data_IF_358748153784
#
_entry.id   IF_358748153784
#
_cell.length_a   1.000
_cell.length_b   1.000
_cell.length_c   1.000
_cell.angle_alpha   90.00
_cell.angle_beta   90.00
_cell.angle_gamma   90.00
#
_symmetry.space_group_name_H-M   'P 1'
#
loop_
_entity.id
_entity.type
_entity.pdbx_description
1 polymer ?
#
# COMPACT_ATOMS: atom_id res chain seq x y z
N UNK A 1 -19.12 -2.64 13.48
CA UNK A 1 -18.05 -2.61 12.90
C UNK A 1 -16.99 -3.72 13.98
N UNK A 2 -16.33 -4.80 13.65
CA UNK A 2 -15.03 -5.32 14.28
C UNK A 2 -14.20 -4.39 14.94
N UNK A 3 -13.92 -5.00 16.13
CA UNK A 3 -12.53 -4.33 17.07
C UNK A 3 -11.44 -4.42 16.41
N UNK A 4 -11.07 -4.98 15.04
CA UNK A 4 -10.34 -5.15 14.44
C UNK A 4 -10.22 -4.66 13.35
N UNK A 5 -11.42 -4.47 12.65
CA UNK A 5 -11.84 -3.16 11.87
C UNK A 5 -12.10 -2.20 12.10
N UNK A 6 -12.29 -1.65 13.29
CA UNK A 6 -11.96 -0.22 13.86
C UNK A 6 -10.41 0.17 14.09
N UNK A 7 -9.36 -0.59 14.80
CA UNK A 7 -8.13 -0.31 15.15
C UNK A 7 -7.35 -0.07 13.33
N UNK A 8 -7.98 -0.54 12.67
CA UNK A 8 -7.16 -0.50 11.48
C UNK A 8 -7.61 0.42 10.93
N UNK A 9 -8.63 1.31 10.79
CA UNK A 9 -9.14 2.54 10.31
C UNK A 9 -8.34 3.49 10.74
N UNK A 10 -8.31 3.24 12.43
CA UNK A 10 -7.41 4.25 13.43
C UNK A 10 -5.97 4.39 12.97
N UNK A 11 -5.20 3.75 12.53
CA UNK A 11 -3.93 3.40 12.11
C UNK A 11 -3.78 4.16 11.03
N UNK A 12 -4.53 3.68 9.93
CA UNK A 12 -4.89 4.33 8.71
C UNK A 12 -4.51 6.01 9.06
N UNK A 13 -5.64 6.16 9.58
CA UNK A 13 -5.73 7.91 9.98
C UNK A 13 -4.69 8.43 10.54
N UNK A 14 -3.99 7.66 11.59
CA UNK A 14 -3.06 8.35 12.16
C UNK A 14 -1.38 8.64 11.51
N UNK A 15 -1.65 7.39 10.69
CA UNK A 15 -0.53 7.78 9.16
C UNK A 15 -0.64 8.74 8.71
N UNK A 16 -2.03 8.66 7.84
CA UNK A 16 -1.71 9.91 7.32
C UNK A 16 -1.68 11.18 7.79
N UNK A 17 -2.43 11.28 8.74
CA UNK A 17 -2.13 12.60 9.87
C UNK A 17 -0.58 12.85 10.28
N UNK A 18 0.34 11.84 9.94
CA UNK A 18 1.58 12.20 10.41
C UNK A 18 2.12 12.11 9.18
N UNK A 19 1.81 11.63 7.99
CA UNK A 19 2.36 11.97 6.68
C UNK A 19 2.39 12.74 6.04
N UNK A 20 0.93 13.15 6.02
CA UNK A 20 0.75 14.30 5.59
C UNK A 20 -0.02 15.91 6.55
N UNK A 21 0.11 15.61 7.33
CA UNK A 21 -0.62 16.55 8.41
C UNK A 21 -2.27 16.86 7.97
N UNK A 22 -2.86 16.63 7.34
CA UNK A 22 -4.39 16.60 6.90
C UNK A 22 -4.79 14.94 6.79
N UNK A 23 -6.14 14.75 7.12
CA UNK A 23 -7.08 13.82 6.48
C UNK A 23 -7.48 14.14 4.92
N UNK A 24 -6.93 13.93 4.04
CA UNK A 24 -8.08 13.80 2.40
C UNK A 24 -8.43 12.75 2.87
N UNK A 25 -10.06 12.58 2.48
CA UNK A 25 -10.97 11.15 1.92
C UNK A 25 -10.52 10.91 0.59
N UNK A 26 -9.60 11.10 -0.68
CA UNK A 26 -9.65 10.23 -1.73
C UNK A 26 -8.29 9.69 -1.20
N UNK A 27 -7.51 10.43 -0.37
CA UNK A 27 -6.04 9.59 0.02
C UNK A 27 -6.10 8.56 1.16
N UNK A 28 -7.48 8.93 1.88
CA UNK A 28 -7.82 7.38 2.80
C UNK A 28 -8.62 6.83 1.79
N UNK A 29 -9.26 6.53 0.00
CA UNK A 29 -9.46 5.59 -0.43
C UNK A 29 -8.53 5.07 -1.04
N UNK A 30 -7.55 5.47 -1.66
CA UNK A 30 -6.27 4.88 -1.66
C UNK A 30 -5.66 4.05 -0.79
N UNK A 31 -5.84 4.70 0.21
CA UNK A 31 -5.18 4.23 1.23
C UNK A 31 -5.81 2.80 2.03
N UNK A 32 -6.86 2.91 1.82
CA UNK A 32 -7.41 1.71 2.32
C UNK A 32 -7.94 0.33 0.89
N UNK A 33 -7.50 0.93 -0.04
CA UNK A 33 -7.49 0.11 -1.14
C UNK A 33 -8.80 0.16 -1.45
N UNK A 34 -9.32 1.14 -1.77
CA UNK A 34 -11.08 1.44 -1.82
C UNK A 34 -10.96 2.35 -3.24
N UNK A 35 -9.90 2.49 -3.95
CA UNK A 35 -9.58 2.71 -5.60
C UNK A 35 -8.77 2.32 -6.12
N UNK A 36 -7.75 1.64 -7.33
CA UNK A 36 -7.07 1.61 -7.36
C UNK A 36 -6.19 3.22 -8.01
N UNK A 37 -5.28 3.98 -7.64
CA UNK A 37 -4.57 4.81 -8.02
C UNK A 37 -4.55 5.07 -9.15
N UNK A 38 -4.64 3.87 -10.49
CA UNK A 38 -4.58 4.31 -12.02
C UNK A 38 -6.15 5.05 -12.17
N UNK A 39 -7.05 4.03 -11.68
CA UNK A 39 -8.41 5.03 -11.67
C UNK A 39 -8.69 5.58 -11.20
N UNK A 40 -8.22 6.43 -9.99
CA UNK A 40 -8.31 7.51 -9.58
C UNK A 40 -7.77 8.62 -10.35
N UNK A 41 -6.76 8.61 -11.45
CA UNK A 41 -6.26 9.58 -12.21
C UNK A 41 -7.06 9.90 -13.19
N UNK A 42 -7.00 8.28 -14.08
CA UNK A 42 -8.04 8.48 -14.51
C UNK A 42 -9.24 9.60 -14.53
N UNK A 43 -10.33 9.22 -13.42
CA UNK A 43 -11.03 10.39 -13.00
C UNK A 43 -10.50 11.51 -12.65
N UNK A 44 -9.42 12.04 -12.43
CA UNK A 44 -8.45 13.32 -11.68
C UNK A 44 -8.68 13.78 -13.77
N UNK A 45 -8.60 13.20 -14.32
CA UNK A 45 -8.27 13.71 -16.01
C UNK A 45 -9.41 13.46 -16.51
N UNK A 46 -11.01 13.47 -15.68
CA UNK A 46 -11.94 13.43 -16.64
C UNK A 46 -12.63 12.34 -17.53
N UNK A 47 -11.28 11.63 -17.92
CA UNK A 47 -11.44 10.06 -18.70
C UNK A 47 -12.36 8.99 -18.05
N UNK A 48 -12.67 9.02 -17.11
CA UNK A 48 -13.29 8.40 -15.89
C UNK A 48 -14.58 9.02 -15.55
N UNK A 49 -15.98 9.11 -15.76
CA UNK A 49 -16.56 10.32 -15.52
C UNK A 49 -17.36 10.56 -13.94
N UNK A 50 -17.25 9.70 -13.52
CA UNK A 50 -17.60 8.97 -12.29
C UNK A 50 -16.86 8.53 -11.51
N UNK A 51 -16.01 8.89 -10.15
CA UNK A 51 -15.72 8.13 -8.99
C UNK A 51 -16.31 6.71 -8.72
N UNK A 52 -17.51 6.59 -8.12
CA UNK A 52 -18.11 5.82 -7.85
C UNK A 52 -17.89 4.43 -8.65
N UNK A 53 -18.22 4.51 -9.69
CA UNK A 53 -17.47 3.33 -11.01
C UNK A 53 -16.11 2.78 -10.44
N UNK A 54 -15.64 3.75 -9.86
CA UNK A 54 -13.82 2.73 -9.49
C UNK A 54 -13.60 2.06 -7.94
N UNK A 55 -14.96 2.24 -7.51
CA UNK A 55 -14.87 1.50 -6.24
C UNK A 55 -14.50 0.50 -6.07
N UNK A 56 -14.10 -0.49 -5.33
CA UNK A 56 -14.06 -1.54 -5.16
C UNK A 56 -14.97 -2.45 -4.17
N UNK A 57 -15.05 -1.40 -2.96
CA UNK A 57 -15.72 -1.98 -2.16
C UNK A 57 -17.38 -1.43 -2.51
N UNK A 58 -18.42 -1.64 -1.83
CA UNK A 58 -19.50 -1.37 -2.01
C UNK A 58 -19.51 0.01 -1.52
N UNK A 59 -20.49 0.73 -2.20
CA UNK A 59 -20.12 2.03 -1.68
C UNK A 59 -21.16 2.34 0.03
N UNK A 60 -21.71 1.26 0.51
CA UNK A 60 -22.21 1.90 1.89
C UNK A 60 -21.25 1.69 3.15
N UNK A 61 -20.12 0.27 2.54
CA UNK A 61 -19.02 0.23 3.21
C UNK A 61 -18.36 1.63 2.90
N UNK A 62 -17.37 2.13 1.46
CA UNK A 62 -16.69 2.79 1.33
C UNK A 62 -17.46 4.21 2.28
N UNK A 63 -18.61 4.69 2.40
CA UNK A 63 -19.28 5.98 2.56
C UNK A 63 -19.10 5.67 4.48
N UNK A 64 -19.27 4.46 5.19
CA UNK A 64 -19.43 3.92 6.21
C UNK A 64 -17.68 4.30 6.80
N UNK A 65 -16.93 3.93 5.70
CA UNK A 65 -15.08 3.79 6.64
C UNK A 65 -15.03 5.25 6.31
N UNK A 66 -15.45 5.90 5.46
CA UNK A 66 -15.23 7.48 5.38
C UNK A 66 -15.90 8.78 6.48
N UNK A 67 -16.99 8.37 6.73
CA UNK A 67 -17.45 8.43 8.19
C UNK A 67 -17.01 8.38 9.60
N UNK A 68 -16.89 7.22 9.54
CA UNK A 68 -15.42 6.75 10.93
C UNK A 68 -14.32 7.64 11.03
N UNK A 69 -13.80 7.56 9.75
CA UNK A 69 -12.58 8.62 9.52
C UNK A 69 -12.27 9.82 10.00
N UNK A 70 -13.53 10.61 9.37
CA UNK A 70 -14.21 11.74 9.61
C UNK A 70 -14.26 11.88 11.16
N UNK A 71 -15.34 11.04 11.93
CA UNK A 71 -15.32 11.13 13.31
C UNK A 71 -14.27 11.13 14.43
N UNK A 72 -13.39 10.29 13.62
CA UNK A 72 -12.46 9.93 14.40
C UNK A 72 -11.19 11.46 14.26
N UNK A 73 -11.12 11.86 13.16
CA UNK A 73 -10.29 13.00 12.89
C UNK A 73 -10.78 14.16 13.77
N UNK A 74 -12.08 13.96 13.92
CA UNK A 74 -12.77 15.19 14.52
C UNK A 74 -12.65 15.39 16.32
N UNK A 75 -12.67 14.05 16.50
CA UNK A 75 -12.52 13.80 18.24
C UNK A 75 -10.67 14.22 18.26
N UNK A 76 -9.76 14.35 17.37
CA UNK A 76 -8.83 14.57 17.34
C UNK A 76 -8.65 16.40 17.20
N UNK A 77 -9.47 16.82 17.41
CA UNK A 77 -9.66 18.58 16.96
C UNK A 77 -9.30 18.90 15.97
N UNK A 78 -9.56 18.21 15.11
CA UNK A 78 -9.57 18.75 13.18
C UNK A 78 -10.80 19.18 13.20
N UNK A 79 -10.24 20.25 12.64
CA UNK A 79 -11.17 21.29 11.14
C UNK A 79 -11.64 20.73 10.17
N UNK A 80 -13.18 20.75 10.02
CA UNK A 80 -13.65 20.23 8.78
C UNK A 80 -13.19 21.40 7.71
N UNK A 81 -12.66 21.25 6.27
CA UNK A 81 -12.82 22.32 5.18
C UNK A 81 -13.36 21.82 4.00
N UNK A 82 -14.58 22.20 3.62
CA UNK A 82 -15.16 22.02 2.05
C UNK A 82 -14.47 22.81 0.99
N UNK A 83 -13.52 21.26 0.63
CA UNK A 83 -13.44 21.05 -0.38
C UNK A 83 -13.54 20.63 -1.43
N UNK A 84 -14.49 20.66 -2.77
CA UNK A 84 -14.36 19.72 -3.60
C UNK A 84 -14.31 19.00 -4.59
N UNK A 85 -13.52 18.50 -4.89
CA UNK A 85 -12.58 17.46 -5.81
C UNK A 85 -12.52 17.95 -7.16
N UNK A 86 -11.92 18.87 -7.46
CA UNK A 86 -11.28 19.40 -8.90
C UNK A 86 -10.59 18.57 -9.96
N UNK A 87 -10.70 18.99 -10.95
CA UNK A 87 -9.90 18.24 -12.06
C UNK A 87 -8.78 18.84 -12.22
N UNK A 88 -7.73 17.65 -12.65
CA UNK A 88 -6.26 17.86 -13.19
C UNK A 88 -6.20 18.41 -14.40
N UNK A 89 -7.01 18.69 -15.47
CA UNK A 89 -6.95 19.43 -16.77
C UNK A 89 -6.65 20.81 -16.72
N UNK A 90 -6.86 21.09 -17.75
CA UNK A 90 -6.93 22.98 -17.93
C UNK A 90 -8.00 23.72 -17.22
N UNK A 91 -9.28 22.96 -17.01
CA UNK A 91 -10.33 23.79 -16.47
C UNK A 91 -10.32 23.58 -15.23
N UNK A 92 -9.96 22.66 -14.99
CA UNK A 92 -9.64 22.54 -12.83
C UNK A 92 -11.55 22.43 -12.58
N UNK A 93 -12.60 22.51 -13.09
CA UNK A 93 -13.59 22.54 -12.85
C UNK A 93 -14.24 20.81 -11.78
N UNK A 94 -15.42 21.34 -11.34
CA UNK A 94 -15.36 20.39 -10.47
C UNK A 94 -16.06 18.53 -11.16
N UNK A 95 -15.33 17.83 -10.33
CA UNK A 95 -15.38 16.27 -10.87
C UNK A 95 -16.86 15.64 -9.59
N UNK A 96 -17.76 15.36 -10.97
CA UNK A 96 -18.75 14.08 -10.32
C UNK A 96 -18.00 12.69 -9.40
N UNK A 97 -18.38 12.48 -7.90
CA UNK A 97 -17.60 11.72 -7.39
C UNK A 97 -19.15 10.52 -7.35
N UNK A 98 -20.23 10.97 -8.60
CA UNK A 98 -21.63 9.75 -8.55
C UNK A 98 -22.59 10.40 -7.87
N UNK A 99 -23.69 8.85 -7.97
CA UNK A 99 -25.06 9.34 -7.60
C UNK A 99 -25.13 9.45 -6.07
N UNK A 100 -24.40 8.84 -5.18
CA UNK A 100 -24.38 9.08 -4.10
C UNK A 100 -24.18 10.14 -3.50
N UNK A 101 -25.02 11.31 -2.98
CA UNK A 101 -24.87 12.22 -2.15
C UNK A 101 -24.00 11.97 -0.93
N UNK A 102 -23.95 11.16 -0.31
CA UNK A 102 -23.51 10.85 1.19
C UNK A 102 -21.63 10.89 0.84
N UNK A 103 -21.45 9.88 -0.40
CA UNK A 103 -20.29 9.69 -1.12
C UNK A 103 -19.60 11.23 -0.91
N UNK A 104 -20.46 11.99 -2.19
CA UNK A 104 -20.05 13.01 -2.68
C UNK A 104 -19.71 14.17 -1.96
N UNK A 105 -20.44 14.23 -0.97
CA UNK A 105 -19.93 14.81 0.57
C UNK A 105 -19.10 14.57 1.50
N UNK A 106 -19.25 13.29 1.71
CA UNK A 106 -17.87 12.82 2.49
C UNK A 106 -16.36 12.94 1.41
N UNK A 107 -16.18 12.57 0.58
CA UNK A 107 -14.98 13.14 -0.51
C UNK A 107 -15.12 14.92 -0.89
N UNK A 108 -15.72 15.56 -0.12
CA UNK A 108 -15.69 17.02 -0.31
C UNK A 108 -15.09 17.85 1.14
N UNK A 109 -14.79 16.67 1.80
CA UNK A 109 -15.08 17.19 3.76
C UNK A 109 -13.24 16.96 3.48
N UNK A 110 -12.73 17.91 3.72
CA UNK A 110 -10.59 18.05 4.39
C UNK A 110 -10.92 17.75 5.43
N UNK A 111 -10.11 17.07 6.71
CA UNK A 111 -10.04 17.29 7.73
C UNK A 111 -8.67 18.08 8.19
N UNK A 112 -8.00 18.84 8.53
CA UNK A 112 -7.03 20.23 8.64
C UNK A 112 -6.65 20.61 10.29
N UNK A 113 -5.72 20.49 10.42
CA UNK A 113 -5.42 20.97 12.07
C UNK A 113 -5.95 22.46 11.97
N UNK A 114 -6.13 22.96 12.84
CA UNK A 114 -6.93 24.51 13.34
C UNK A 114 -5.17 25.44 13.31
N UNK A 115 -5.54 26.26 12.25
CA UNK A 115 -4.07 27.25 12.44
C UNK A 115 -3.24 26.88 11.27
N UNK A 116 -3.27 25.57 10.72
CA UNK A 116 -2.76 25.17 9.59
C UNK A 116 -2.94 26.28 8.03
N UNK A 117 -3.45 27.32 8.43
CA UNK A 117 -3.54 28.94 7.35
C UNK A 117 -2.15 29.42 7.79
N UNK A 118 -1.31 29.20 6.63
CA UNK A 118 -0.20 29.72 6.23
C UNK A 118 -0.02 31.48 6.80
N UNK A 119 -0.07 31.44 8.07
CA UNK A 119 0.45 33.02 8.21
C UNK A 119 1.92 33.08 7.82
N UNK A 120 2.00 33.07 6.23
CA UNK A 120 3.40 33.35 5.63
C UNK A 120 3.29 34.80 6.10
N UNK A 121 4.92 35.18 6.27
CA UNK A 121 5.55 36.49 6.44
C UNK A 121 5.79 36.65 5.11
N UNK A 122 5.67 37.94 4.88
CA UNK A 122 4.91 38.89 3.82
C UNK A 122 5.97 39.21 2.88
N UNK A 123 5.31 38.80 1.49
CA UNK A 123 5.85 39.20 0.12
C UNK A 123 7.09 38.67 -0.54
N UNK A 124 8.25 38.06 0.04
CA UNK A 124 9.29 37.90 -0.88
C UNK A 124 9.29 36.18 -0.80
N UNK A 125 9.36 35.65 -0.17
CA UNK A 125 8.64 34.21 0.22
C UNK A 125 7.73 33.72 -0.02
N UNK A 126 6.69 34.33 0.03
CA UNK A 126 5.42 34.12 -0.77
C UNK A 126 5.76 34.08 -2.36
N UNK A 127 6.30 34.99 -3.15
CA UNK A 127 6.55 34.90 -5.03
C UNK A 127 7.30 33.84 -5.08
N UNK A 128 8.24 33.07 -4.11
CA UNK A 128 9.17 32.28 -4.78
C UNK A 128 8.23 30.77 -4.33
N UNK A 129 7.61 30.67 -2.77
CA UNK A 129 6.86 29.75 -2.61
C UNK A 129 5.33 29.42 -3.46
N UNK A 130 4.94 30.55 -4.56
CA UNK A 130 4.06 30.65 -4.97
C UNK A 130 4.11 29.81 -6.28
N UNK A 131 5.33 30.66 -6.81
CA UNK A 131 5.98 29.89 -8.12
C UNK A 131 6.05 28.50 -7.79
N UNK A 132 6.92 28.60 -6.95
CA UNK A 132 7.46 26.38 -6.69
C UNK A 132 6.13 25.69 -6.42
N UNK A 133 5.02 26.29 -5.84
CA UNK A 133 4.01 25.30 -5.69
C UNK A 133 2.78 25.39 -6.86
N UNK A 134 3.20 26.35 -7.87
CA UNK A 134 2.51 25.97 -9.28
C UNK A 134 3.27 24.92 -10.18
N UNK A 135 4.48 25.31 -9.96
CA UNK A 135 5.42 24.14 -10.78
C UNK A 135 5.11 22.99 -10.54
N UNK A 136 4.93 22.61 -9.22
CA UNK A 136 5.12 21.16 -8.56
C UNK A 136 3.77 20.63 -8.80
N UNK A 137 3.22 21.57 -8.51
CA UNK A 137 1.21 21.64 -9.01
C UNK A 137 1.01 20.98 -10.05
N UNK A 138 1.76 21.86 -11.59
CA UNK A 138 1.54 21.57 -12.73
C UNK A 138 2.19 20.17 -13.59
N UNK A 139 3.33 19.83 -12.65
CA UNK A 139 4.04 19.26 -13.04
C UNK A 139 3.96 17.21 -12.14
N UNK A 140 2.84 17.43 -11.08
CA UNK A 140 1.90 16.24 -10.80
C UNK A 140 0.75 15.89 -11.06
N UNK A 141 0.30 17.02 -11.88
CA UNK A 141 -1.16 17.06 -12.67
C UNK A 141 -0.69 16.67 -14.07
N UNK A 142 0.70 16.40 -14.70
CA UNK A 142 1.51 16.10 -15.92
C UNK A 142 0.55 17.62 -16.89
N UNK A 143 0.56 18.58 -15.91
CA UNK A 143 0.13 19.94 -17.47
C UNK A 143 1.47 20.67 -17.22
N UNK A 144 2.49 19.88 -18.17
CA UNK A 144 3.64 20.26 -18.25
C UNK A 144 3.32 21.78 -19.27
N UNK A 145 2.76 22.17 -19.83
CA UNK A 145 2.42 23.65 -20.93
C UNK A 145 2.58 25.03 -19.48
N UNK A 146 1.61 24.61 -18.57
CA UNK A 146 1.42 24.96 -17.40
C UNK A 146 2.74 25.29 -16.22
N UNK A 147 3.26 24.08 -16.71
CA UNK A 147 4.40 23.82 -15.53
C UNK A 147 5.50 24.28 -16.19
N UNK A 148 5.66 24.46 -17.78
CA UNK A 148 6.77 25.52 -18.83
C UNK A 148 6.41 27.16 -18.35
N UNK A 149 5.30 27.66 -18.30
CA UNK A 149 4.86 29.07 -18.02
C UNK A 149 4.78 29.71 -16.40
N UNK A 150 4.71 28.65 -15.48
CA UNK A 150 5.32 28.66 -13.75
C UNK A 150 6.80 28.31 -13.98
N UNK A 151 7.73 27.99 -14.64
CA UNK A 151 8.45 27.79 -14.66
C UNK A 151 9.45 29.01 -15.34
N UNK A 152 8.71 29.68 -15.98
CA UNK A 152 9.68 30.90 -16.50
C UNK A 152 9.51 31.73 -15.96
N UNK A 153 7.93 32.23 -14.76
CA UNK A 153 7.79 33.09 -13.40
C UNK A 153 8.94 32.86 -12.47
N UNK A 154 9.25 31.70 -12.34
CA UNK A 154 10.43 31.05 -11.22
C UNK A 154 11.63 31.34 -11.77
N UNK A 155 11.89 31.62 -13.26
CA UNK A 155 13.32 31.67 -13.60
C UNK A 155 13.53 33.25 -14.10
N UNK A 156 12.38 34.27 -13.41
CA UNK A 156 12.76 35.64 -13.09
C UNK A 156 13.15 36.18 -11.67
N UNK A 157 13.00 34.81 -10.62
CA UNK A 157 13.67 35.29 -9.40
C UNK A 157 15.08 34.97 -8.88
N UNK A 158 15.68 35.80 -7.49
CA UNK A 158 17.08 35.49 -7.75
C UNK A 158 16.92 34.19 -7.04
N UNK A 159 18.21 33.21 -7.06
CA UNK A 159 18.85 32.33 -6.76
C UNK A 159 17.77 30.72 -7.34
N UNK A 160 17.28 30.72 -8.24
CA UNK A 160 16.71 29.94 -8.83
C UNK A 160 16.72 28.66 -10.15
N UNK A 161 17.94 29.21 -10.35
CA UNK A 161 19.06 28.32 -11.50
C UNK A 161 19.25 26.86 -11.36
N UNK A 162 19.36 26.65 -10.06
CA UNK A 162 19.58 25.09 -9.86
C UNK A 162 18.46 24.56 -10.08
N UNK A 163 17.35 24.74 -9.49
CA UNK A 163 16.20 24.45 -9.07
C UNK A 163 15.26 24.26 -10.54
N UNK A 164 15.70 25.22 -11.13
CA UNK A 164 14.96 25.78 -12.84
C UNK A 164 15.23 24.31 -13.45
N UNK A 165 16.72 24.15 -13.61
CA UNK A 165 17.75 23.08 -14.17
C UNK A 165 16.74 21.80 -13.49
N UNK A 166 16.61 21.81 -12.54
CA UNK A 166 15.92 20.36 -11.75
C UNK A 166 14.31 19.87 -12.54
N UNK A 167 13.74 21.17 -12.21
CA UNK A 167 12.17 20.94 -13.34
C UNK A 167 12.29 20.33 -15.17
N UNK A 168 13.52 21.41 -15.79
CA UNK A 168 13.39 21.16 -16.42
C UNK A 168 13.90 19.69 -17.03
N UNK A 169 14.92 19.20 -16.09
CA UNK A 169 15.25 18.00 -16.40
C UNK A 169 13.96 16.64 -15.94
N UNK A 170 13.19 16.87 -15.28
CA UNK A 170 11.72 16.29 -14.80
C UNK A 170 10.62 16.29 -16.05
N UNK A 171 10.46 17.91 -16.81
CA UNK A 171 9.87 17.78 -17.60
C UNK A 171 9.98 17.33 -19.12
N UNK A 172 11.44 17.24 -19.20
CA UNK A 172 11.82 15.90 -20.17
C UNK A 172 11.63 14.92 -19.88
N UNK A 173 11.70 14.34 -18.74
CA UNK A 173 11.71 12.93 -18.66
C UNK A 173 10.16 12.68 -18.47
N UNK A 174 9.45 13.48 -19.02
CA UNK A 174 8.00 12.95 -18.99
C UNK A 174 7.59 13.01 -20.43
N UNK A 175 8.90 13.82 -21.42
CA UNK A 175 8.32 13.14 -22.84
C UNK A 175 8.28 11.95 -22.94
N UNK A 176 7.78 11.46 -23.98
CA UNK A 176 7.71 9.97 -24.54
C UNK A 176 8.69 10.05 -25.06
N UNK A 177 9.71 8.40 -24.77
CA UNK A 177 10.81 8.41 -24.91
C UNK A 177 10.61 6.70 -25.64
N UNK A 178 11.17 6.99 -26.84
CA UNK A 178 11.40 4.87 -27.40
C UNK A 178 12.47 4.57 -26.91
N UNK A 179 13.34 4.85 -25.78
CA UNK A 179 14.89 4.34 -25.29
C UNK A 179 13.96 2.78 -24.82
N UNK A 180 15.45 2.01 -25.20
CA UNK A 180 14.42 0.20 -24.94
C UNK A 180 14.36 0.42 -23.21
N UNK A 181 13.78 -0.58 -22.99
CA UNK A 181 12.66 -0.70 -21.50
C UNK A 181 13.19 -1.14 -20.42
N UNK A 182 14.62 -1.33 -20.45
CA UNK A 182 15.87 -1.71 -19.29
C UNK A 182 16.45 -0.35 -19.55
N UNK A 183 17.01 0.78 -20.57
CA UNK A 183 17.31 1.73 -19.76
C UNK A 183 16.32 2.65 -19.34
N UNK A 184 15.36 2.67 -19.86
CA UNK A 184 14.25 3.68 -19.34
C UNK A 184 13.74 3.17 -17.75
N UNK A 185 14.13 2.17 -17.61
CA UNK A 185 13.92 1.71 -16.14
C UNK A 185 14.94 2.42 -15.31
N UNK A 186 16.34 2.39 -15.47
CA UNK A 186 17.78 2.72 -15.11
C UNK A 186 17.23 3.86 -14.59
N UNK A 187 16.59 4.68 -15.84
CA UNK A 187 16.82 6.29 -15.48
C UNK A 187 15.73 6.42 -14.66
N UNK A 188 14.26 6.05 -14.70
CA UNK A 188 13.57 6.37 -13.78
C UNK A 188 14.10 6.09 -12.25
N UNK A 189 14.75 4.97 -12.06
CA UNK A 189 15.12 4.50 -10.90
C UNK A 189 16.38 4.88 -10.33
N UNK A 190 17.61 5.93 -10.96
CA UNK A 190 18.50 6.33 -10.64
C UNK A 190 18.44 7.80 -10.48
N UNK A 191 17.76 8.24 -11.92
CA UNK A 191 18.24 9.69 -12.00
C UNK A 191 16.51 10.51 -11.72
N UNK A 192 15.23 10.18 -12.02
CA UNK A 192 13.96 10.80 -11.99
C UNK A 192 13.88 10.81 -10.63
N UNK A 193 13.26 9.19 -10.12
CA UNK A 193 12.39 9.04 -8.90
C UNK A 193 13.54 9.78 -7.57
N UNK A 194 14.89 10.26 -7.80
CA UNK A 194 15.43 10.58 -6.59
C UNK A 194 15.17 12.14 -6.78
N UNK A 195 15.14 12.43 -8.28
CA UNK A 195 14.85 13.23 -8.25
C UNK A 195 13.19 14.64 -8.08
N UNK A 196 12.61 13.54 -8.52
CA UNK A 196 11.20 13.85 -8.37
C UNK A 196 10.52 13.91 -6.52
N UNK A 197 11.33 12.93 -5.58
CA UNK A 197 11.47 13.04 -4.59
C UNK A 197 11.74 14.21 -3.55
N UNK A 198 13.05 14.91 -4.27
CA UNK A 198 13.79 15.78 -3.66
C UNK A 198 13.05 17.33 -4.30
N UNK A 199 11.95 17.34 -4.90
CA UNK A 199 11.77 18.42 -5.45
C UNK A 199 10.14 18.34 -5.46
N UNK A 200 9.43 17.23 -5.74
CA UNK A 200 8.16 17.60 -5.58
C UNK A 200 7.62 16.53 -4.36
N UNK A 201 8.28 16.33 -3.56
CA UNK A 201 7.87 16.03 -2.22
C UNK A 201 7.16 15.07 -2.27
N UNK A 202 5.83 15.08 -1.48
CA UNK A 202 4.61 14.49 -1.55
C UNK A 202 3.83 14.32 -2.73
N UNK A 203 3.99 15.29 -3.75
CA UNK A 203 3.33 14.59 -5.25
C UNK A 203 4.66 13.95 -6.16
N UNK A 204 5.65 13.65 -5.62
CA UNK A 204 6.34 12.69 -6.38
C UNK A 204 5.91 11.63 -6.78
N UNK A 205 4.58 10.81 -6.40
CA UNK A 205 3.68 9.79 -6.61
C UNK A 205 3.19 10.42 -7.59
N UNK A 206 2.44 11.52 -7.50
CA UNK A 206 1.69 11.96 -8.82
C UNK A 206 2.37 12.35 -10.31
N UNK A 207 3.09 12.64 -10.31
CA UNK A 207 4.43 12.62 -11.40
C UNK A 207 4.79 11.57 -11.65
N UNK A 208 5.64 10.57 -10.75
CA UNK A 208 6.21 9.72 -11.49
C UNK A 208 5.44 8.15 -12.03
N UNK A 209 4.04 8.11 -11.48
CA UNK A 209 3.32 6.83 -11.59
C UNK A 209 2.99 7.03 -13.51
N UNK A 210 2.55 8.15 -13.83
CA UNK A 210 2.23 7.45 -15.11
C UNK A 210 3.62 7.28 -16.19
N UNK A 211 4.80 7.57 -15.33
CA UNK A 211 5.95 7.11 -16.08
C UNK A 211 6.36 5.94 -16.18
N UNK A 212 5.64 5.15 -14.69
CA UNK A 212 6.05 3.98 -14.58
C UNK A 212 4.80 3.17 -15.11
N UNK A 213 3.95 3.62 -15.51
CA UNK A 213 2.58 3.33 -15.99
C UNK A 213 3.35 2.52 -17.67
N UNK A 214 3.51 3.79 -17.92
CA UNK A 214 4.04 3.71 -19.70
C UNK A 214 5.22 2.74 -19.99
N UNK A 215 6.19 2.36 -19.08
CA UNK A 215 7.14 1.54 -18.85
C UNK A 215 6.53 0.07 -19.14
N UNK A 216 5.37 0.24 -18.13
CA UNK A 216 4.52 -1.00 -17.40
C UNK A 216 4.03 -1.38 -18.93
N UNK A 217 3.73 -0.54 -19.41
CA UNK A 217 2.75 -1.53 -20.75
C UNK A 217 3.37 -1.87 -21.63
N UNK A 218 4.61 -1.55 -21.97
CA UNK A 218 5.42 -1.66 -22.89
C UNK A 218 6.69 -3.03 -22.12
N UNK A 219 6.19 -3.25 -21.38
CA UNK A 219 6.80 -4.52 -20.75
C UNK A 219 5.07 -5.89 -20.79
N UNK A 220 4.80 -5.18 -21.51
CA UNK A 220 3.00 -5.85 -21.16
C UNK A 220 3.45 -7.54 -21.80
N UNK A 221 2.90 -8.38 -21.42
CA UNK A 221 3.35 -9.77 -21.98
C UNK A 221 4.95 -10.47 -22.43
N UNK A 222 6.10 -9.89 -21.56
CA UNK A 222 7.20 -10.27 -21.29
C UNK A 222 7.37 -11.03 -20.33
N UNK A 223 7.81 -12.49 -19.93
CA UNK A 223 7.70 -13.44 -19.18
C UNK A 223 8.81 -12.98 -18.45
N UNK A 224 8.58 -13.55 -16.90
CA UNK A 224 9.71 -13.26 -16.18
C UNK A 224 10.88 -13.86 -16.19
N UNK A 225 11.96 -13.38 -15.88
CA UNK A 225 13.61 -13.71 -16.09
C UNK A 225 14.18 -13.39 -15.04
N UNK A 226 14.68 -14.72 -13.85
CA UNK A 226 15.37 -14.34 -12.62
C UNK A 226 16.59 -13.75 -12.67
N UNK A 227 17.30 -13.11 -13.43
CA UNK A 227 18.24 -12.66 -13.52
C UNK A 227 18.25 -11.15 -14.10
N UNK A 228 16.70 -11.03 -14.43
CA UNK A 228 16.24 -9.37 -15.05
C UNK A 228 15.27 -9.31 -14.14
N UNK A 229 14.38 -9.39 -12.61
CA UNK A 229 13.52 -9.80 -11.96
C UNK A 229 12.46 -8.69 -12.39
N UNK A 230 12.97 -7.07 -12.30
CA UNK A 230 13.03 -6.03 -12.26
C UNK A 230 11.91 -5.57 -14.07
N UNK A 231 12.64 -6.09 -14.87
CA UNK A 231 12.11 -6.35 -16.17
C UNK A 231 10.83 -6.72 -16.49
N UNK A 232 10.13 -7.04 -15.02
CA UNK A 232 8.42 -7.59 -15.58
C UNK A 232 7.82 -6.61 -15.09
N UNK A 233 6.76 -6.87 -16.08
CA UNK A 233 5.74 -5.86 -15.95
C UNK A 233 4.80 -5.04 -14.45
N UNK A 234 4.73 -6.59 -13.58
CA UNK A 234 4.77 -6.09 -12.23
C UNK A 234 5.47 -5.65 -11.45
N UNK A 235 6.57 -5.01 -11.41
CA UNK A 235 7.31 -4.47 -10.79
C UNK A 235 6.99 -2.73 -11.39
N UNK A 236 6.77 -2.39 -12.88
CA UNK A 236 6.61 -1.37 -13.18
C UNK A 236 5.34 -0.97 -12.63
N UNK A 237 4.06 -1.96 -12.67
CA UNK A 237 2.85 -1.35 -12.55
C UNK A 237 2.60 -1.07 -10.29
N UNK A 238 3.73 -2.03 -9.94
CA UNK A 238 3.61 -1.68 -8.54
C UNK A 238 4.30 -0.23 -7.84
N UNK A 239 5.25 0.22 -9.08
CA UNK A 239 5.97 1.59 -8.68
C UNK A 239 4.63 2.70 -8.97
N UNK A 240 4.03 2.01 -10.22
CA UNK A 240 2.75 2.98 -10.68
C UNK A 240 1.63 3.26 -9.51
N UNK A 241 1.86 2.23 -8.30
CA UNK A 241 0.72 2.04 -7.52
C UNK A 241 -0.81 1.39 -8.15
N UNK A 242 -0.36 0.71 -8.72
CA UNK A 242 -1.59 0.03 -10.04
C UNK A 242 -1.22 -1.24 -9.53
N UNK A 243 -1.65 -1.61 -8.30
CA UNK A 243 -1.74 -3.02 -7.66
C UNK A 243 -2.79 -4.15 -8.08
N UNK A 244 -3.68 -3.78 -9.28
CA UNK A 244 -5.02 -4.42 -9.39
C UNK A 244 -3.79 -5.07 -10.82
N UNK A 245 -3.18 -3.91 -11.65
CA UNK A 245 -2.57 -4.76 -13.21
C UNK A 245 -0.86 -5.38 -12.37
N UNK A 246 -0.39 -5.08 -11.16
CA UNK A 246 0.42 -6.14 -10.81
C UNK A 246 -0.08 -7.74 -10.25
N UNK A 247 -1.18 -7.82 -9.83
CA UNK A 247 -1.77 -8.77 -9.66
C UNK A 247 -2.66 -9.67 -11.03
N UNK A 248 -3.36 -9.37 -12.02
CA UNK A 248 -3.11 -9.35 -13.40
C UNK A 248 -2.04 -9.61 -14.33
N UNK A 249 -0.87 -9.24 -14.06
CA UNK A 249 0.62 -9.39 -15.09
C UNK A 249 0.93 -10.98 -14.31
N UNK A 250 1.10 -10.79 -12.84
CA UNK A 250 1.71 -12.30 -12.02
C UNK A 250 0.47 -13.40 -12.76
N UNK A 251 -0.71 -13.23 -12.38
CA UNK A 251 -2.08 -14.42 -12.75
C UNK A 251 -1.87 -14.58 -13.79
N UNK A 252 -1.61 -13.75 -15.28
CA UNK A 252 -1.18 -14.14 -16.79
C UNK A 252 -0.11 -15.17 -16.55
N UNK A 253 0.95 -14.99 -16.38
CA UNK A 253 2.59 -15.94 -16.08
C UNK A 253 1.81 -17.58 -16.06
N UNK A 254 1.85 -18.32 -17.05
CA UNK A 254 1.46 -19.48 -16.93
C UNK A 254 1.58 -20.80 -15.18
N UNK A 255 3.00 -20.63 -14.65
CA UNK A 255 3.63 -20.73 -13.90
C UNK A 255 4.31 -19.97 -12.97
N UNK A 256 3.96 -19.01 -12.10
CA UNK A 256 4.91 -18.24 -10.88
C UNK A 256 5.24 -19.13 -9.94
N UNK A 257 4.82 -19.90 -9.63
CA UNK A 257 5.00 -20.86 -8.62
C UNK A 257 6.03 -20.76 -8.31
N UNK A 258 6.93 -21.06 -9.15
CA UNK A 258 8.85 -21.73 -9.04
C UNK A 258 9.58 -20.23 -8.40
N UNK A 259 8.63 -18.87 -8.80
CA UNK A 259 9.51 -17.82 -8.84
C UNK A 259 9.02 -16.91 -7.23
N UNK A 260 9.96 -17.20 -5.88
CA UNK A 260 9.40 -16.71 -4.74
C UNK A 260 8.94 -15.24 -4.87
N UNK A 261 9.77 -14.41 -5.72
CA UNK A 261 9.66 -12.85 -6.15
C UNK A 261 8.61 -12.79 -6.37
N UNK A 262 7.99 -13.41 -7.53
CA UNK A 262 6.58 -13.36 -8.28
C UNK A 262 5.66 -13.04 -6.65
N UNK A 263 5.67 -14.41 -5.92
CA UNK A 263 4.51 -14.22 -4.80
C UNK A 263 4.55 -13.46 -4.04
N UNK A 264 6.09 -12.91 -3.64
CA UNK A 264 5.96 -11.72 -2.72
C UNK A 264 4.89 -10.53 -3.34
N UNK A 265 5.20 -9.95 -4.88
CA UNK A 265 4.90 -9.10 -5.41
C UNK A 265 3.34 -9.20 -5.17
N UNK A 266 2.74 -10.19 -5.57
CA UNK A 266 1.50 -10.74 -5.84
C UNK A 266 1.11 -10.79 -4.27
N UNK A 267 1.71 -10.89 -3.25
CA UNK A 267 1.33 -11.01 -2.09
C UNK A 267 0.96 -9.20 -1.43
N UNK A 268 1.96 -8.85 -1.68
CA UNK A 268 2.10 -7.13 -1.84
C UNK A 268 0.50 -6.62 -2.51
N UNK A 269 0.50 -7.06 -3.73
CA UNK A 269 -0.33 -6.57 -4.59
C UNK A 269 -2.04 -6.81 -4.07
N UNK A 270 -1.90 -8.10 -3.51
CA UNK A 270 -3.29 -8.43 -2.81
C UNK A 270 -3.59 -7.76 -1.17
N UNK A 271 -2.78 -7.54 -0.69
CA UNK A 271 -2.64 -6.74 0.94
C UNK A 271 -2.84 -5.70 0.61
N UNK A 272 -1.93 -4.79 -0.20
CA UNK A 272 -2.53 -3.39 -0.47
C UNK A 272 -3.91 -3.26 -1.47
N UNK A 273 -4.86 -4.25 -1.56
CA UNK A 273 -5.79 -4.00 -2.37
C UNK A 273 -7.13 -4.79 -0.90
N UNK A 274 -6.43 -4.73 0.25
CA UNK A 274 -7.89 -5.51 1.00
C UNK A 274 -7.92 -6.64 0.89
N UNK A 275 -7.18 -7.22 0.14
CA UNK A 275 -7.41 -8.81 -0.48
C UNK A 275 -6.85 -9.46 1.11
N UNK A 276 -6.56 -9.43 1.99
CA UNK A 276 -5.87 -10.15 2.96
C UNK A 276 -5.34 -11.64 2.89
N UNK A 277 -7.10 -12.48 2.57
CA UNK A 277 -6.87 -13.56 2.85
C UNK A 277 -6.45 -14.28 1.41
N UNK A 278 -6.33 -13.77 0.74
CA UNK A 278 -5.27 -14.11 -0.52
C UNK A 278 -3.69 -14.06 -0.19
N UNK A 279 -3.54 -12.61 0.05
CA UNK A 279 -2.26 -12.21 0.55
C UNK A 279 -1.78 -13.11 1.81
N UNK A 280 -2.31 -13.47 3.04
CA UNK A 280 -2.08 -14.75 3.90
C UNK A 280 -1.81 -16.17 3.57
N UNK A 281 -2.59 -16.16 2.53
CA UNK A 281 -1.95 -17.34 1.75
C UNK A 281 -0.77 -17.96 0.64
N UNK A 282 -0.26 -16.55 0.62
CA UNK A 282 0.63 -16.66 -0.19
C UNK A 282 1.79 -16.12 0.54
N UNK A 283 1.75 -15.70 1.81
CA UNK A 283 3.10 -15.44 2.78
C UNK A 283 2.86 -16.93 3.37
N UNK A 284 2.06 -17.70 3.47
CA UNK A 284 2.10 -18.98 4.12
C UNK A 284 2.88 -20.06 3.42
N UNK A 285 2.44 -19.64 1.88
CA UNK A 285 2.65 -20.63 0.78
C UNK A 285 4.55 -20.31 0.43
N UNK A 286 4.91 -19.23 0.56
CA UNK A 286 6.18 -18.68 0.20
C UNK A 286 7.16 -18.96 1.76
N UNK A 287 6.44 -19.14 3.24
CA UNK A 287 6.89 -19.62 4.34
C UNK A 287 7.40 -21.71 3.58
N UNK A 288 6.48 -22.16 3.41
CA UNK A 288 6.40 -23.49 2.98
C UNK A 288 7.63 -23.98 2.01
N UNK A 289 7.27 -23.24 0.83
CA UNK A 289 8.11 -23.53 -0.39
C UNK A 289 9.35 -22.72 -0.66
N UNK A 290 9.07 -21.71 -0.08
CA UNK A 290 10.51 -20.80 0.01
C UNK A 290 11.14 -19.87 0.96
N UNK A 291 11.54 -21.03 2.08
CA UNK A 291 11.52 -20.07 3.73
C UNK A 291 13.03 -19.42 3.24
N UNK A 292 13.70 -19.29 3.08
CA UNK A 292 15.11 -18.30 2.83
C UNK A 292 14.38 -16.79 2.19
N UNK A 293 13.86 -16.94 1.08
CA UNK A 293 12.91 -15.62 0.65
C UNK A 293 11.82 -15.03 1.46
N UNK A 294 10.81 -16.09 2.37
CA UNK A 294 10.28 -15.71 3.43
C UNK A 294 11.05 -14.65 4.67
N UNK A 295 11.75 -15.11 5.17
CA UNK A 295 12.93 -14.56 5.96
C UNK A 295 13.36 -13.32 5.50
N UNK A 296 13.71 -12.87 4.72
CA UNK A 296 14.27 -12.01 4.02
C UNK A 296 12.77 -11.00 3.99
N UNK A 297 11.96 -11.19 3.36
CA UNK A 297 10.79 -10.42 3.14
C UNK A 297 9.84 -10.23 4.02
N UNK A 298 9.48 -10.93 4.72
CA UNK A 298 8.59 -11.00 5.75
C UNK A 298 8.73 -10.21 7.45
N UNK A 299 10.17 -10.18 7.22
CA UNK A 299 10.41 -8.63 8.11
C UNK A 299 9.92 -7.20 7.83
N UNK A 300 9.91 -6.75 6.74
CA UNK A 300 8.79 -5.64 6.28
C UNK A 300 7.49 -5.84 5.74
N UNK A 301 7.36 -7.27 5.09
CA UNK A 301 5.94 -7.59 4.99
C UNK A 301 5.24 -6.73 4.18
N UNK A 302 6.19 -6.36 3.03
CA UNK A 302 5.15 -4.54 1.48
C UNK A 302 3.53 -5.22 2.14
N UNK A 303 3.04 -3.89 2.46
CA UNK A 303 1.44 -3.97 2.27
C UNK A 303 0.99 -4.38 3.25
N UNK A 304 1.28 -5.08 4.21
CA UNK A 304 0.66 -5.73 5.65
C UNK A 304 1.81 -5.72 6.78
N UNK A 305 2.01 -4.38 7.68
CA UNK A 305 2.67 -4.07 9.00
C UNK A 305 1.99 -4.83 10.23
N UNK A 306 0.77 -5.73 10.11
CA UNK A 306 0.64 -6.50 10.97
C UNK A 306 1.66 -8.27 10.42
N UNK A 307 1.31 -8.81 9.54
CA UNK A 307 2.72 -9.71 9.52
C UNK A 307 3.97 -9.06 9.49
N UNK A 308 4.43 -7.88 9.41
CA UNK A 308 5.79 -7.96 9.35
C UNK A 308 5.88 -7.48 11.47
N UNK A 309 4.79 -7.32 11.91
CA UNK A 309 4.89 -7.00 13.18
C UNK A 309 4.63 -8.67 13.58
N UNK A 310 3.86 -9.42 13.22
CA UNK A 310 4.11 -11.32 13.89
C UNK A 310 4.98 -11.64 13.50
N UNK A 311 5.84 -11.20 11.98
CA UNK A 311 7.16 -12.11 12.07
C UNK A 311 8.12 -11.48 13.37
N UNK A 312 8.27 -10.21 13.53
CA UNK A 312 9.42 -9.62 14.48
C UNK A 312 9.15 -10.55 16.23
N UNK A 313 7.55 -10.85 16.38
CA UNK A 313 7.56 -11.56 17.65
C UNK A 313 7.86 -12.93 17.39
N UNK A 314 7.48 -13.42 16.26
CA UNK A 314 8.48 -15.06 16.29
C UNK A 314 9.65 -15.44 15.65
N UNK A 315 9.80 -14.42 15.55
CA UNK A 315 12.05 -14.40 15.17
C UNK A 315 12.08 -14.10 16.92
N UNK A 316 11.60 -13.35 17.64
CA UNK A 316 11.88 -13.05 19.12
C UNK A 316 11.27 -13.81 20.27
N UNK A 317 10.85 -15.36 19.49
CA UNK A 317 10.03 -16.71 20.16
C UNK A 317 11.73 -17.53 20.97
N UNK A 318 11.05 -18.04 22.27
CA UNK A 318 11.81 -18.95 22.75
C UNK A 318 11.08 -19.70 23.15
N UNK A 319 11.62 -21.46 22.22
CA UNK A 319 12.77 -21.64 21.45
C UNK A 319 12.52 -20.54 20.00
N UNK A 320 13.73 -20.49 19.61
CA UNK A 320 13.94 -20.32 18.29
C UNK A 320 13.25 -21.09 17.02
N UNK A 321 12.42 -20.63 15.85
CA UNK A 321 11.74 -21.75 15.53
C UNK A 321 12.36 -21.48 13.80
N UNK A 322 12.40 -22.54 13.08
CA UNK A 322 12.62 -21.96 11.80
C UNK A 322 11.58 -21.42 10.69
N UNK A 323 11.82 -20.48 9.79
CA UNK A 323 10.94 -19.82 9.19
C UNK A 323 10.04 -20.95 7.93
N UNK A 324 9.79 -21.56 8.19
CA UNK A 324 8.82 -22.86 7.50
C UNK A 324 7.47 -22.87 8.38
N UNK A 325 8.11 -22.79 10.21
CA UNK A 325 7.13 -23.28 11.39
C UNK A 325 6.76 -21.48 11.56
N UNK A 326 6.96 -20.55 10.87
CA UNK A 326 5.93 -18.93 11.20
C UNK A 326 4.32 -19.09 10.83
N UNK A 327 3.88 -20.21 9.55
CA UNK A 327 2.46 -20.51 9.66
C UNK A 327 1.54 -21.04 10.62
N UNK A 328 2.67 -21.63 11.18
CA UNK A 328 1.73 -23.03 12.40
C UNK A 328 1.72 -22.22 13.41
N UNK A 329 2.84 -21.24 14.00
CA UNK A 329 2.89 -20.29 15.43
C UNK A 329 1.92 -19.15 14.95
N UNK A 330 1.72 -18.57 13.78
CA UNK A 330 0.82 -17.60 13.70
C UNK A 330 -0.50 -18.02 13.93
N UNK A 331 -0.99 -18.81 13.67
CA UNK A 331 -2.05 -19.72 14.45
C UNK A 331 -2.12 -19.55 15.36
N UNK A 332 -0.92 -19.69 15.80
CA UNK A 332 -1.36 -20.16 18.00
C UNK A 332 -1.01 -18.50 18.56
N UNK A 333 -0.72 -17.77 17.93
CA UNK A 333 -0.58 -16.64 17.83
C UNK A 333 -1.96 -15.13 17.96
N UNK A 334 -2.34 -15.27 16.72
CA UNK A 334 -3.84 -15.02 15.84
C UNK A 334 -4.50 -16.25 16.10
N UNK A 335 -5.60 -16.43 16.67
CA UNK A 335 -6.47 -17.47 16.49
C UNK A 335 -7.75 -16.74 15.18
N UNK A 336 -7.73 -15.76 15.05
CA UNK A 336 -8.41 -15.24 13.54
C UNK A 336 -7.69 -15.81 12.27
N UNK A 337 -6.47 -15.99 12.07
CA UNK A 337 -6.06 -16.75 10.99
C UNK A 337 -6.32 -17.36 10.54
N UNK A 338 -6.90 -18.92 11.68
CA UNK A 338 -7.67 -20.23 11.37
C UNK A 338 -8.85 -20.27 10.01
N UNK A 339 -9.31 -19.28 9.82
CA UNK A 339 -10.38 -18.79 8.58
C UNK A 339 -9.32 -18.32 7.50
N UNK A 340 -8.35 -18.04 7.30
CA UNK A 340 -7.88 -17.51 6.24
C UNK A 340 -7.11 -18.27 5.42
N UNK A 341 -6.40 -18.99 6.14
CA UNK A 341 -5.53 -20.38 5.64
C UNK A 341 -5.90 -21.71 5.99
N UNK A 342 -7.16 -22.45 5.07
CA UNK A 342 -7.76 -23.69 5.32
C UNK A 342 -6.23 -25.06 5.32
N UNK A 343 -6.37 -25.90 6.23
CA UNK A 343 -5.47 -26.96 6.28
C UNK A 343 -5.21 -27.64 4.79
N UNK A 344 -6.30 -27.78 4.04
CA UNK A 344 -6.67 -28.56 2.78
C UNK A 344 -5.52 -27.71 1.87
N UNK A 345 -4.86 -26.21 1.92
CA UNK A 345 -3.73 -25.61 1.28
C UNK A 345 -2.88 -25.98 1.83
N UNK A 346 -2.39 -27.28 2.96
CA UNK A 346 -1.01 -27.03 3.58
C UNK A 346 -0.60 -27.90 2.16
N UNK A 347 1.22 -28.09 2.00
CA UNK A 347 1.88 -29.06 1.03
C UNK A 347 1.56 -30.62 2.36
N UNK A 348 1.87 -31.44 1.51
CA UNK A 348 1.91 -33.06 1.78
C UNK A 348 3.18 -33.20 1.96
N UNK A 349 4.07 -32.45 2.90
CA UNK A 349 5.41 -32.77 3.42
C UNK A 349 5.49 -32.69 5.24
N UNK A 350 6.23 -32.48 5.90
CA UNK A 350 6.50 -31.96 7.58
C UNK A 350 5.73 -30.69 7.47
N UNK A 351 6.26 -29.87 6.92
CA UNK A 351 5.89 -28.44 7.30
C UNK A 351 4.45 -28.62 7.38
N UNK A 352 3.50 -28.86 6.21
CA UNK A 352 2.21 -28.92 6.20
C UNK A 352 1.28 -29.39 6.99
N UNK A 353 2.40 -30.72 7.51
CA UNK A 353 1.76 -31.90 8.33
C UNK A 353 1.70 -31.32 9.75
N UNK A 354 3.04 -30.42 9.99
CA UNK A 354 3.04 -29.68 11.55
C UNK A 354 1.79 -28.20 11.77
N UNK A 355 1.82 -27.99 10.32
CA UNK A 355 0.37 -26.40 10.38
C UNK A 355 -0.44 -27.02 10.66
N UNK A 356 -1.13 -28.39 10.05
CA UNK A 356 -2.47 -29.42 10.23
C UNK A 356 -2.41 -29.73 11.52
N UNK A 357 -1.55 -30.23 12.04
CA UNK A 357 -1.69 -30.54 13.80
C UNK A 357 -1.87 -29.33 14.45
N UNK A 358 -0.99 -28.26 14.58
CA UNK A 358 -1.67 -27.27 15.36
C UNK A 358 -2.89 -26.57 14.82
N UNK A 359 -3.03 -26.51 13.68
CA UNK A 359 -4.42 -25.86 13.38
C UNK A 359 -5.93 -27.25 14.27
N UNK A 360 -5.46 -28.33 14.10
CA UNK A 360 -6.19 -29.29 14.81
C UNK A 360 -6.21 -29.09 16.39
N UNK A 361 -5.23 -29.11 16.63
CA UNK A 361 -5.00 -28.84 18.29
C UNK A 361 -5.70 -27.46 18.65
N UNK A 362 -5.39 -26.46 18.14
CA UNK A 362 -6.39 -25.38 18.21
C UNK A 362 -7.90 -25.10 18.34
N UNK A 363 -8.20 -26.32 17.17
CA UNK A 363 -10.13 -26.29 16.56
C UNK A 363 -10.34 -27.46 18.13
N UNK A 364 -9.78 -28.16 18.33
CA UNK A 364 -10.25 -29.45 19.80
C UNK A 364 -10.18 -28.67 20.81
N UNK A 365 -9.65 -27.22 20.92
CA UNK A 365 -8.89 -27.01 22.02
C UNK A 365 -8.06 -27.60 23.11
N UNK A 366 -7.02 -27.92 22.57
CA UNK A 366 -5.79 -28.87 22.84
C UNK A 366 -6.32 -30.51 23.42
N UNK A 367 -6.94 -31.00 22.85
CA UNK A 367 -7.20 -32.41 23.58
C UNK A 367 -5.82 -33.15 22.79
N UNK A 368 -5.58 -34.05 24.57
CA UNK A 368 -4.68 -34.47 24.52
C UNK A 368 -4.18 -35.42 23.53
N UNK A 369 -4.96 -35.77 22.60
CA UNK A 369 -4.54 -36.77 20.82
C UNK A 369 -3.50 -35.65 20.53
N UNK A 370 -4.48 -34.54 20.00
CA UNK A 370 -3.92 -33.44 18.99
C UNK A 370 -2.44 -33.15 19.80
N UNK A 371 -1.95 -32.69 21.34
CA UNK A 371 -1.23 -32.34 21.61
C UNK A 371 0.15 -33.38 21.57
N UNK A 372 -0.18 -34.74 21.48
CA UNK A 372 0.80 -35.95 21.24
C UNK A 372 1.29 -35.89 19.50
N UNK A 373 0.40 -35.22 19.11
CA UNK A 373 0.55 -35.49 17.47
C UNK A 373 1.30 -34.10 17.02
N UNK A 374 1.22 -33.11 18.11
CA UNK A 374 1.92 -31.65 17.63
C UNK A 374 3.11 -32.25 18.47
N UNK A 375 3.74 -32.99 19.57
CA UNK A 375 4.96 -32.94 20.11
C UNK A 375 5.91 -33.55 19.19
N UNK A 376 5.17 -34.84 18.63
CA UNK A 376 5.93 -36.36 17.96
C UNK A 376 6.51 -35.40 16.47
N UNK A 377 5.86 -34.45 16.01
CA UNK A 377 6.52 -33.24 14.80
C UNK A 377 7.00 -32.15 15.29
N UNK A 378 6.75 -31.48 16.06
CA UNK A 378 7.54 -29.88 16.37
C UNK A 378 7.14 -30.08 18.02
N UNK A 379 8.09 -29.93 18.93
CA UNK A 379 7.69 -29.75 20.51
C UNK A 379 7.46 -28.53 20.91
N UNK A 380 8.47 -27.67 20.60
CA UNK A 380 8.97 -26.64 20.53
C UNK A 380 7.77 -25.35 19.94
N UNK A 381 6.78 -25.82 19.27
CA UNK A 381 5.50 -25.38 18.86
C UNK A 381 4.28 -25.66 19.93
N UNK A 382 4.46 -26.90 20.59
CA UNK A 382 3.71 -27.37 21.38
C UNK A 382 3.97 -26.53 22.90
N UNK A 383 5.23 -26.42 23.20
CA UNK A 383 5.54 -25.46 24.34
C UNK A 383 5.35 -24.11 24.03
N UNK A 384 5.20 -23.14 23.16
CA UNK A 384 4.70 -21.85 22.61
C UNK A 384 3.41 -21.98 23.03
N UNK A 385 2.95 -23.17 22.70
CA UNK A 385 1.09 -23.24 22.65
C UNK A 385 0.63 -23.06 24.22
N UNK A 386 1.53 -24.02 25.40
CA UNK A 386 0.97 -24.23 26.90
C UNK A 386 1.66 -22.79 27.26
N UNK A 387 3.08 -22.43 27.10
CA UNK A 387 3.15 -21.41 27.74
C UNK A 387 2.27 -20.09 27.80
N UNK A 388 1.70 -19.83 26.20
CA UNK A 388 0.80 -18.73 25.91
C UNK A 388 -0.83 -18.82 26.76
N UNK A 389 -1.49 -20.28 26.60
CA UNK A 389 -2.65 -20.50 27.36
C UNK A 389 -2.41 -20.36 28.79
N UNK A 390 -1.17 -20.47 29.34
CA UNK A 390 -0.70 -20.59 30.36
C UNK A 390 -1.04 -19.03 31.04
N UNK A 391 -0.13 -18.18 30.17
CA UNK A 391 -0.05 -16.78 30.32
C UNK A 391 -1.40 -15.88 30.66
N UNK A 392 -2.57 -16.53 29.25
CA UNK A 392 -3.92 -16.32 29.02
C UNK A 392 -4.55 -16.72 30.75
N UNK A 393 -4.61 -17.91 31.09
CA UNK A 393 -5.33 -17.84 32.14
C UNK A 393 -5.34 -17.14 33.21
N UNK A 394 -3.51 -16.87 33.54
CA UNK A 394 -3.25 -16.35 34.82
C UNK A 394 -3.65 -14.80 34.60
N UNK A 395 -3.84 -14.19 33.67
CA UNK A 395 -4.19 -12.65 33.05
C UNK A 395 -5.78 -12.65 33.41
N UNK A 396 -6.97 -14.06 33.64
CA UNK A 396 -8.23 -14.36 33.53
C UNK A 396 -8.39 -14.02 35.08
N UNK A 397 -7.28 -14.80 35.80
CA UNK A 397 -7.58 -15.13 36.99
C UNK A 397 -6.50 -13.93 38.15
N UNK A 398 -6.40 -12.91 37.46
CA UNK A 398 -5.82 -11.55 37.86
C UNK A 398 -6.92 -10.33 38.10
N UNK A 399 -7.96 -10.83 37.66
CA UNK A 399 -9.09 -9.31 37.08
C UNK A 399 -9.84 -10.19 38.29
#
# INVERSE_FOLDING_TARGET
MDSKARHRLLSTVDRLLLERGELDPLEYLLAIGGVDYADYREWRHRRRPVLQSALRLPVEEVTAALAHAQAYAIEQRLSVEVCPPTAWDQDQGPLSVGPSRTLAELCSHRLVRPGNRLQGDLFQDSAKTIALDAVNRALAEHRFDAGRSALERLSELPNTHVLVNDYLRLIRAAERCSTEPAERMRELEEDVAPLAASTLAVRARDYLAPLWAELAERLEGRLFTPSLPNLHASYAHAQAHAWNRVALSIEAELDARPHPLLLVRLAEAYARQSRREAARRLWTRLCWEHPQTAAQTLAHAPGDDGIAQRWREFISADPELPSEDFPAWLLIADLSQRSHVPPALAPDNRNGRVYCAVHHLITTDGEMQARMALHALRPDLLKIFLDRRRAAHDAIVKI
#
